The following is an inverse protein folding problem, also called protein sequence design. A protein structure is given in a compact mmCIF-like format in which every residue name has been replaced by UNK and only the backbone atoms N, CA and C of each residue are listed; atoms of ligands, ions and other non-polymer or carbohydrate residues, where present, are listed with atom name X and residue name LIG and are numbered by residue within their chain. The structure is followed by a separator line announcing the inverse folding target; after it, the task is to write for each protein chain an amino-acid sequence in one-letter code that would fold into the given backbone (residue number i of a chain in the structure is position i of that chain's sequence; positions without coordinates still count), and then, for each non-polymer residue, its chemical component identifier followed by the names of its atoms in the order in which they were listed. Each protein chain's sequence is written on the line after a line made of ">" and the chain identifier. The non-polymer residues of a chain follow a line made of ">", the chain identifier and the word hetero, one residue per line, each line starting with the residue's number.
data_IF_259737746596
#
_entry.id   IF_259737746596
#
_cell.length_a   1.000
_cell.length_b   1.000
_cell.length_c   1.000
_cell.angle_alpha   90.00
_cell.angle_beta   90.00
_cell.angle_gamma   90.00
#
_symmetry.space_group_name_H-M   'P 1'
#
loop_
_entity.id
_entity.type
_entity.pdbx_description
1 polymer ?
#
# COMPACT_ATOMS: atom_id res chain seq x y z
N UNK A 1 -11.43 10.45 -4.92
CA UNK A 1 -10.70 11.75 -4.15
C UNK A 1 -11.18 13.39 -5.08
N UNK A 2 -12.04 14.30 -4.53
CA UNK A 2 -11.93 15.68 -5.55
C UNK A 2 -11.10 16.52 -4.48
N UNK A 3 -10.75 17.29 -5.34
CA UNK A 3 -9.57 18.11 -4.56
C UNK A 3 -10.44 20.02 -4.87
N UNK A 4 -9.86 20.80 -3.78
CA UNK A 4 -10.86 22.04 -4.43
C UNK A 4 -9.89 22.98 -3.40
N UNK A 5 -10.16 24.39 -3.31
CA UNK A 5 -10.18 25.59 -2.70
C UNK A 5 -10.87 25.89 -1.31
N UNK A 6 -10.13 26.02 -0.68
CA UNK A 6 -11.04 26.03 0.80
C UNK A 6 -11.83 27.77 0.94
N UNK A 7 -12.93 27.87 -0.20
CA UNK A 7 -13.66 28.93 -0.14
C UNK A 7 -15.23 28.58 -0.56
N UNK A 8 -16.03 28.64 0.50
CA UNK A 8 -17.68 28.63 0.18
C UNK A 8 -18.35 28.36 -0.92
N UNK A 9 -17.74 29.16 -2.01
CA UNK A 9 -18.59 28.99 -3.33
C UNK A 9 -17.99 27.69 -3.83
N UNK A 10 -16.61 27.12 -3.85
CA UNK A 10 -16.26 25.62 -3.87
C UNK A 10 -16.78 24.70 -3.55
N UNK A 11 -17.14 24.85 -2.80
CA UNK A 11 -17.65 24.01 -1.26
C UNK A 11 -19.74 23.59 -1.93
N UNK A 12 -19.98 24.84 -1.84
CA UNK A 12 -21.35 25.29 -2.08
C UNK A 12 -21.58 24.56 -4.12
N UNK A 13 -20.56 24.84 -4.69
CA UNK A 13 -20.66 24.28 -5.73
C UNK A 13 -20.96 22.76 -6.15
N UNK A 14 -19.60 22.10 -5.10
CA UNK A 14 -19.42 21.00 -5.09
C UNK A 14 -20.59 20.13 -4.43
N UNK A 15 -21.56 20.75 -3.59
CA UNK A 15 -22.60 20.38 -2.99
C UNK A 15 -23.71 20.41 -3.95
N UNK A 16 -24.13 21.58 -4.99
CA UNK A 16 -25.02 21.14 -6.25
C UNK A 16 -24.73 20.40 -7.34
N UNK A 17 -23.28 19.78 -7.66
CA UNK A 17 -23.06 19.04 -8.29
C UNK A 17 -23.17 17.97 -7.86
N UNK A 18 -23.02 17.23 -6.19
CA UNK A 18 -23.05 16.13 -6.62
C UNK A 18 -24.93 15.96 -6.11
N UNK A 19 -25.72 16.64 -5.45
CA UNK A 19 -26.96 17.03 -5.65
C UNK A 19 -27.56 16.64 -6.91
N UNK A 20 -27.02 17.00 -8.00
CA UNK A 20 -27.29 17.28 -9.11
C UNK A 20 -27.73 15.35 -9.94
N UNK A 21 -26.22 15.18 -9.79
CA UNK A 21 -25.56 13.73 -10.25
C UNK A 21 -26.41 12.66 -9.66
N UNK A 22 -26.87 12.95 -8.09
CA UNK A 22 -27.73 12.37 -7.57
C UNK A 22 -29.20 12.09 -7.76
N UNK A 23 -29.64 13.51 -8.36
CA UNK A 23 -31.26 13.78 -8.88
C UNK A 23 -31.36 13.15 -9.78
N UNK A 24 -30.19 12.83 -10.84
CA UNK A 24 -30.36 12.52 -12.56
C UNK A 24 -30.16 10.47 -12.45
N UNK A 25 -29.12 9.82 -11.49
CA UNK A 25 -28.21 9.11 -11.46
C UNK A 25 -29.18 7.86 -10.57
N UNK A 26 -30.12 8.70 -9.55
CA UNK A 26 -30.32 7.94 -8.07
C UNK A 26 -29.38 7.49 -7.01
N UNK A 27 -27.76 7.81 -7.60
CA UNK A 27 -26.74 7.90 -7.05
C UNK A 27 -26.43 8.39 -5.70
N UNK A 28 -26.98 8.49 -4.58
CA UNK A 28 -26.86 9.40 -3.50
C UNK A 28 -25.15 9.70 -2.87
N UNK A 29 -24.45 10.65 -2.50
CA UNK A 29 -23.60 10.75 -1.93
C UNK A 29 -23.67 10.16 0.14
N UNK A 30 -23.90 9.21 0.22
CA UNK A 30 -23.14 9.24 1.63
C UNK A 30 -22.16 10.49 2.48
N UNK A 31 -22.83 11.73 2.90
CA UNK A 31 -21.51 12.08 3.68
C UNK A 31 -21.45 11.85 4.88
N UNK A 32 -22.30 11.20 5.75
CA UNK A 32 -21.71 10.12 6.78
C UNK A 32 -20.43 9.56 6.38
N UNK A 33 -20.40 9.07 5.68
CA UNK A 33 -18.96 8.46 5.14
C UNK A 33 -17.85 9.05 3.94
N UNK A 34 -18.14 10.38 3.69
CA UNK A 34 -17.38 11.26 3.42
C UNK A 34 -16.28 12.22 4.19
N UNK A 35 -15.27 12.13 4.19
CA UNK A 35 -14.34 12.50 4.50
C UNK A 35 -13.32 13.61 4.22
N UNK A 36 -13.03 15.03 4.66
CA UNK A 36 -12.82 15.79 4.65
C UNK A 36 -11.39 16.17 5.36
N UNK A 37 -10.29 16.28 4.15
CA UNK A 37 -9.01 16.76 4.78
C UNK A 37 -8.37 17.69 4.54
N UNK A 38 -8.11 18.94 5.12
CA UNK A 38 -7.93 19.99 4.84
C UNK A 38 -6.03 19.79 4.89
N UNK A 39 -5.28 20.45 3.51
CA UNK A 39 -4.09 20.66 3.37
C UNK A 39 -3.52 21.95 3.39
N UNK A 40 -2.70 22.07 4.11
CA UNK A 40 -2.20 23.83 4.31
C UNK A 40 -3.20 24.59 4.87
N UNK A 41 -4.40 24.26 5.15
CA UNK A 41 -5.41 25.55 5.76
C UNK A 41 -5.52 26.13 7.14
N UNK A 42 -3.94 26.21 7.71
CA UNK A 42 -4.13 26.70 8.88
C UNK A 42 -4.72 28.52 9.55
N UNK A 43 -4.92 28.69 8.36
CA UNK A 43 -5.36 30.26 8.47
C UNK A 43 -6.95 30.58 8.02
N UNK A 44 -7.61 29.53 7.63
CA UNK A 44 -8.97 29.21 7.31
C UNK A 44 -9.96 28.61 8.00
N UNK A 45 -11.13 29.53 8.74
CA UNK A 45 -12.71 28.92 9.07
C UNK A 45 -12.70 28.04 8.65
N UNK A 46 -12.62 26.29 8.40
CA UNK A 46 -13.46 25.53 7.95
C UNK A 46 -14.61 25.00 8.52
N UNK A 47 -14.87 25.58 9.61
CA UNK A 47 -16.33 25.41 10.05
C UNK A 47 -17.38 26.25 9.43
N UNK A 48 -16.91 27.52 9.56
CA UNK A 48 -17.91 28.49 8.45
C UNK A 48 -17.90 27.86 6.82
N UNK A 49 -17.17 27.24 6.28
CA UNK A 49 -17.05 26.65 5.08
C UNK A 49 -17.89 25.60 4.50
N UNK A 50 -17.42 24.67 5.18
CA UNK A 50 -18.03 23.25 5.38
C UNK A 50 -19.56 23.71 5.92
N UNK A 51 -20.08 24.43 6.49
CA UNK A 51 -21.53 24.33 7.21
C UNK A 51 -22.79 24.01 6.30
N UNK A 52 -22.32 24.25 4.73
CA UNK A 52 -23.24 23.33 3.64
C UNK A 52 -22.99 21.73 3.55
N UNK A 53 -21.74 21.29 3.90
CA UNK A 53 -21.46 19.97 3.63
C UNK A 53 -20.72 19.24 4.98
N UNK A 54 -21.49 18.58 5.62
CA UNK A 54 -21.32 18.51 6.86
C UNK A 54 -20.63 16.83 6.89
N UNK A 55 -19.47 16.58 6.31
CA UNK A 55 -18.74 15.56 5.67
C UNK A 55 -17.56 15.86 7.11
N UNK A 56 -17.32 14.57 8.05
CA UNK A 56 -16.53 14.07 8.53
C UNK A 56 -15.09 14.84 8.44
N UNK A 57 -14.71 15.74 9.55
CA UNK A 57 -13.02 16.02 9.32
C UNK A 57 -12.12 14.80 9.82
N UNK A 58 -11.19 14.73 8.68
CA UNK A 58 -10.19 13.61 8.86
C UNK A 58 -8.54 14.98 9.03
N UNK A 59 -7.92 13.76 9.82
CA UNK A 59 -6.33 14.50 9.98
C UNK A 59 -5.40 13.60 8.99
N UNK A 60 -4.30 13.68 8.67
CA UNK A 60 -3.84 13.26 7.91
C UNK A 60 -2.52 12.24 8.88
N UNK A 61 -2.46 11.16 8.77
CA UNK A 61 -2.54 9.99 7.81
C UNK A 61 -4.00 9.66 7.83
N UNK A 62 -4.77 9.69 6.86
CA UNK A 62 -5.92 9.03 6.54
C UNK A 62 -6.15 7.41 5.70
N UNK A 63 -6.51 6.98 5.33
CA UNK A 63 -6.95 6.06 4.94
C UNK A 63 -7.72 6.09 3.17
N UNK A 64 -7.16 6.19 2.10
CA UNK A 64 -7.66 6.08 0.74
C UNK A 64 -7.69 4.73 -0.04
N UNK A 65 -8.63 3.75 0.12
CA UNK A 65 -8.58 3.16 -1.09
C UNK A 65 -7.82 1.20 -0.11
N UNK A 66 -7.77 1.67 0.54
CA UNK A 66 -6.70 0.75 2.00
C UNK A 66 -5.47 0.95 1.95
N UNK A 67 -4.90 1.99 1.19
CA UNK A 67 -3.83 2.51 1.17
C UNK A 67 -3.70 4.02 2.36
N UNK A 68 -2.47 3.78 3.23
CA UNK A 68 -2.04 5.33 3.50
C UNK A 68 -1.95 6.25 2.91
N UNK A 69 -2.72 7.57 3.09
CA UNK A 69 -2.64 8.84 2.37
C UNK A 69 -1.81 9.68 3.33
N UNK A 70 -1.18 10.19 2.79
CA UNK A 70 -0.27 11.71 3.97
C UNK A 70 0.59 12.58 2.80
N UNK A 71 0.49 13.68 4.06
CA UNK A 71 1.41 14.95 2.84
C UNK A 71 2.90 14.52 3.41
N UNK A 72 2.84 13.68 4.43
CA UNK A 72 4.49 13.58 4.93
C UNK A 72 4.82 12.13 4.26
N UNK A 73 6.37 12.15 4.29
CA UNK A 73 6.73 10.84 4.15
C UNK A 73 6.15 9.39 5.30
N UNK A 74 5.83 8.70 4.74
CA UNK A 74 5.15 7.27 5.69
C UNK A 74 6.17 6.68 6.56
N UNK A 75 5.54 6.25 7.60
CA UNK A 75 6.72 6.00 9.28
C UNK A 75 6.16 4.58 8.92
N UNK A 76 7.10 3.30 9.23
CA UNK A 76 6.39 2.12 9.85
C UNK A 76 4.91 1.85 10.25
N UNK A 77 4.85 2.73 11.42
CA UNK A 77 3.32 2.87 12.32
C UNK A 77 2.34 3.30 11.44
N UNK A 78 2.40 4.10 9.97
CA UNK A 78 1.30 4.14 8.91
C UNK A 78 1.02 2.34 8.52
N UNK A 79 1.65 1.75 8.50
CA UNK A 79 1.72 0.74 7.71
C UNK A 79 1.21 -0.45 8.98
N UNK A 80 1.32 -0.61 10.53
CA UNK A 80 0.47 -1.29 10.91
C UNK A 80 -0.69 -2.00 10.54
N UNK A 81 -2.12 -1.84 9.84
CA UNK A 81 -3.02 -2.18 9.45
C UNK A 81 -2.15 -3.37 8.56
N UNK A 82 -1.27 -3.07 7.88
CA UNK A 82 -0.87 -4.25 6.91
C UNK A 82 -0.35 -5.10 7.42
N UNK A 83 0.65 -5.30 8.57
CA UNK A 83 1.06 -6.17 9.24
C UNK A 83 -0.09 -6.73 10.18
N UNK A 84 -1.20 -6.31 11.19
CA UNK A 84 -2.29 -6.77 11.44
C UNK A 84 -2.77 -7.56 10.04
N UNK A 85 -3.13 -7.17 8.99
CA UNK A 85 -3.89 -7.75 8.02
C UNK A 85 -3.01 -9.11 7.55
N UNK A 86 -2.06 -9.33 7.25
CA UNK A 86 -0.88 -10.46 7.05
C UNK A 86 -1.12 -11.33 8.42
N UNK A 87 -0.84 -10.79 9.56
CA UNK A 87 -0.77 -11.63 10.83
C UNK A 87 -2.17 -12.62 10.84
N UNK A 88 -3.14 -11.57 10.90
CA UNK A 88 -4.18 -12.91 10.84
C UNK A 88 -4.61 -13.91 9.97
N UNK A 89 -3.81 -13.70 8.58
CA UNK A 89 -4.24 -14.58 7.73
C UNK A 89 -3.42 -15.72 7.81
N UNK A 90 -2.13 -15.27 8.79
CA UNK A 90 -1.30 -16.30 9.95
C UNK A 90 -2.47 -17.06 10.22
N UNK A 91 -3.32 -17.94 10.33
CA UNK A 91 -3.78 -18.70 11.18
C UNK A 91 -3.04 -19.30 12.45
N UNK A 92 -3.06 -18.85 13.48
CA UNK A 92 -2.13 -18.87 14.75
C UNK A 92 -2.29 -20.08 15.24
N UNK A 93 -1.37 -21.01 15.08
CA UNK A 93 -2.05 -22.71 15.61
C UNK A 93 -2.02 -23.61 14.60
N UNK A 94 -2.25 -23.12 13.80
CA UNK A 94 -2.89 -23.89 12.44
C UNK A 94 -1.39 -24.52 11.78
N UNK A 95 -0.72 -23.69 11.89
CA UNK A 95 1.12 -23.72 10.86
C UNK A 95 1.20 -24.94 11.12
N UNK A 96 1.29 -25.61 12.53
CA UNK A 96 1.64 -26.98 12.82
C UNK A 96 1.27 -28.00 12.21
N UNK A 97 0.02 -28.13 11.67
CA UNK A 97 -0.92 -29.11 11.42
C UNK A 97 -0.14 -29.31 9.79
N UNK A 98 -0.04 -28.27 9.17
CA UNK A 98 0.61 -27.70 7.88
C UNK A 98 2.00 -28.20 7.26
N UNK A 99 2.28 -29.06 6.58
CA UNK A 99 3.31 -29.47 5.78
C UNK A 99 4.32 -28.29 5.50
N UNK A 100 5.86 -28.41 5.48
CA UNK A 100 6.18 -27.78 4.91
C UNK A 100 6.14 -27.17 3.80
N UNK A 101 5.53 -28.15 2.66
CA UNK A 101 5.42 -27.40 1.30
C UNK A 101 3.79 -26.63 1.28
N UNK A 102 2.99 -27.27 2.70
CA UNK A 102 1.52 -26.24 2.43
C UNK A 102 2.50 -24.91 3.22
N UNK A 103 3.13 -25.05 4.32
CA UNK A 103 3.70 -23.53 4.61
C UNK A 103 4.38 -22.47 3.38
N UNK A 104 4.83 -23.32 2.78
CA UNK A 104 5.74 -22.57 1.65
C UNK A 104 4.71 -22.29 0.62
N UNK A 105 3.45 -22.80 0.23
CA UNK A 105 2.88 -22.49 -0.53
C UNK A 105 1.87 -21.37 -0.33
N UNK A 106 1.85 -21.04 1.23
CA UNK A 106 0.63 -20.04 1.93
C UNK A 106 1.50 -19.02 2.18
N UNK A 107 2.96 -18.91 2.22
CA UNK A 107 3.62 -17.63 2.36
C UNK A 107 3.94 -17.16 0.97
N UNK A 108 3.90 -17.73 -0.33
CA UNK A 108 3.91 -17.47 -1.66
C UNK A 108 2.53 -16.52 -2.08
N UNK A 109 1.18 -17.45 -1.92
CA UNK A 109 0.29 -17.12 -2.38
C UNK A 109 -0.77 -16.63 -1.44
N UNK A 110 -0.52 -16.36 0.11
CA UNK A 110 -1.16 -15.76 0.91
C UNK A 110 -0.27 -14.44 1.42
N UNK A 111 0.62 -15.32 2.21
CA UNK A 111 0.99 -13.86 2.79
C UNK A 111 1.78 -12.59 1.62
N UNK A 112 2.17 -13.02 0.63
CA UNK A 112 2.86 -12.31 -0.51
C UNK A 112 1.91 -11.17 -1.12
N UNK A 113 1.43 -11.64 -1.29
CA UNK A 113 -0.23 -11.19 -1.75
C UNK A 113 -0.78 -10.03 -1.32
N UNK A 114 -1.25 -10.25 0.31
CA UNK A 114 -1.26 -9.15 1.29
C UNK A 114 -0.60 -7.83 1.16
N UNK A 115 0.72 -8.18 0.31
CA UNK A 115 1.48 -6.70 0.62
C UNK A 115 1.35 -6.16 -0.92
N UNK A 116 1.09 -6.69 -1.90
CA UNK A 116 1.37 -6.45 -3.40
C UNK A 116 0.64 -4.63 -4.09
N UNK A 117 -0.88 -4.78 -3.11
CA UNK A 117 -1.08 -3.57 -3.61
C UNK A 117 -0.41 -2.34 -2.38
N UNK A 118 0.41 -2.36 -1.77
CA UNK A 118 1.22 -1.58 -0.89
C UNK A 118 2.11 -1.13 -1.83
N UNK A 119 2.82 -2.04 -2.20
CA UNK A 119 4.09 -2.21 -2.61
C UNK A 119 4.28 -1.80 -4.30
N UNK A 120 3.35 -1.79 -4.82
CA UNK A 120 2.81 -1.42 -6.11
C UNK A 120 2.82 0.15 -6.07
N UNK A 121 2.15 0.75 -5.18
CA UNK A 121 2.09 2.43 -4.77
C UNK A 121 2.27 2.60 -4.25
N UNK A 122 3.45 2.43 -2.88
CA UNK A 122 4.19 3.07 -2.49
C UNK A 122 5.64 2.45 -1.82
N UNK A 123 6.23 3.92 -1.95
CA UNK A 123 7.95 3.36 -1.37
C UNK A 123 7.57 2.95 0.28
N UNK A 124 7.34 1.13 0.01
CA UNK A 124 7.60 0.93 1.43
C UNK A 124 8.60 1.08 2.51
N UNK A 125 8.74 1.82 3.98
CA UNK A 125 9.66 1.98 4.64
C UNK A 125 10.81 -0.03 5.01
N UNK A 126 12.06 0.10 4.77
CA UNK A 126 12.68 -0.78 5.14
C UNK A 126 12.62 -1.80 6.01
N UNK A 127 12.35 -0.86 7.58
CA UNK A 127 11.50 -1.84 9.19
C UNK A 127 10.46 -2.26 8.93
N UNK A 128 9.48 -2.00 7.73
CA UNK A 128 7.82 -2.67 6.99
C UNK A 128 8.54 -4.22 6.51
N UNK A 129 9.52 -3.48 5.58
CA UNK A 129 9.16 -4.86 4.46
C UNK A 129 10.28 -5.99 5.62
N UNK A 130 11.34 -5.79 6.08
CA UNK A 130 11.76 -6.30 7.38
C UNK A 130 10.59 -6.92 8.46
N UNK A 131 9.64 -6.67 8.82
CA UNK A 131 8.36 -7.14 9.67
C UNK A 131 7.82 -7.99 8.59
N UNK A 132 7.75 -8.19 7.86
CA UNK A 132 7.01 -9.08 6.59
C UNK A 132 7.33 -9.73 6.26
N UNK A 133 9.15 -9.95 6.17
CA UNK A 133 9.99 -10.95 5.91
C UNK A 133 10.08 -11.75 7.01
N UNK A 134 10.05 -11.26 8.41
CA UNK A 134 10.18 -12.02 9.57
C UNK A 134 8.65 -12.70 10.33
N UNK A 135 7.43 -12.29 9.69
CA UNK A 135 6.33 -13.27 9.47
C UNK A 135 6.51 -13.94 8.82
N UNK A 136 7.10 -14.15 7.63
CA UNK A 136 7.08 -15.14 6.48
C UNK A 136 7.76 -16.47 7.21
N UNK A 137 8.94 -15.58 7.87
CA UNK A 137 9.97 -16.88 8.04
C UNK A 137 9.53 -17.49 9.16
N UNK A 138 8.98 -16.97 10.47
CA UNK A 138 8.32 -17.55 11.33
C UNK A 138 7.33 -18.57 10.95
N UNK A 139 6.17 -17.79 10.14
CA UNK A 139 5.31 -19.21 9.26
C UNK A 139 5.94 -20.08 8.86
N UNK A 140 6.78 -19.87 8.21
CA UNK A 140 7.47 -21.25 7.20
C UNK A 140 8.10 -21.89 8.41
N UNK A 141 9.10 -21.94 8.79
CA UNK A 141 9.69 -22.39 10.32
C UNK A 141 9.02 -22.57 10.83
N UNK A 142 8.69 -22.42 11.75
CA UNK A 142 7.47 -22.44 13.21
C UNK A 142 6.16 -22.85 12.47
N UNK A 143 5.49 -22.62 12.06
CA UNK A 143 3.99 -22.91 11.75
C UNK A 143 3.07 -22.33 12.48
N UNK A 144 4.25 -20.81 13.30
CA UNK A 144 3.49 -19.98 14.18
C UNK A 144 3.96 -18.34 13.89
N UNK A 145 3.56 -17.79 15.10
CA UNK A 145 3.99 -16.13 14.50
C UNK A 145 5.57 -15.93 15.32
N UNK A 146 6.10 -16.54 15.94
CA UNK A 146 6.88 -16.48 16.87
C UNK A 146 8.13 -17.49 16.52
N UNK A 147 9.22 -17.41 16.06
CA UNK A 147 10.31 -18.26 15.54
C UNK A 147 11.63 -18.27 16.48
N UNK A 148 12.07 -18.79 17.92
CA UNK A 148 13.05 -18.51 18.73
C UNK A 148 14.25 -18.78 17.79
N UNK A 149 15.24 -18.38 17.80
CA UNK A 149 16.90 -18.88 17.22
C UNK A 149 17.31 -19.95 16.96
N UNK A 150 17.81 -20.66 16.37
CA UNK A 150 18.13 -22.03 15.66
C UNK A 150 17.48 -22.60 14.91
N UNK A 151 16.09 -22.16 14.88
CA UNK A 151 15.28 -22.99 14.10
C UNK A 151 15.14 -23.09 12.51
N UNK A 152 15.71 -21.59 12.44
CA UNK A 152 16.13 -21.69 10.92
C UNK A 152 17.18 -21.70 10.33
N UNK A 153 17.40 -22.62 9.72
CA UNK A 153 18.55 -23.85 9.10
C UNK A 153 19.11 -23.57 7.80
N UNK A 154 18.37 -22.51 7.07
CA UNK A 154 18.70 -22.10 5.80
C UNK A 154 18.39 -20.45 5.52
N UNK A 155 19.74 -19.44 5.22
CA UNK A 155 19.64 -18.16 4.75
C UNK A 155 18.82 -17.70 3.47
N UNK A 156 17.75 -16.54 4.66
CA UNK A 156 16.86 -16.26 3.71
C UNK A 156 16.74 -15.86 2.56
N UNK A 157 18.04 -15.77 1.53
CA UNK A 157 18.54 -15.04 0.53
C UNK A 157 18.35 -16.60 -0.19
N UNK A 158 19.02 -17.63 -0.07
CA UNK A 158 19.14 -19.08 -0.13
C UNK A 158 16.86 -19.38 -0.27
N UNK A 159 16.84 -19.44 0.67
CA UNK A 159 15.29 -19.92 0.15
C UNK A 159 14.09 -19.02 -0.61
N UNK A 160 14.61 -17.89 -0.95
CA UNK A 160 13.86 -16.85 -2.08
C UNK A 160 14.62 -17.12 -3.41
N UNK A 161 15.85 -17.83 -3.36
CA UNK A 161 16.25 -18.76 -5.03
C UNK A 161 14.87 -19.53 -6.11
N UNK A 162 15.26 -19.45 -6.65
CA UNK A 162 14.32 -20.23 -7.72
C UNK A 162 14.55 -21.66 -7.69
N UNK A 163 13.46 -22.60 -7.72
CA UNK A 163 13.57 -23.80 -7.86
C UNK A 163 14.42 -24.87 -7.88
N UNK A 164 14.91 -24.25 -9.64
CA UNK A 164 15.56 -24.86 -10.02
C UNK A 164 16.78 -24.58 -9.75
N UNK A 165 17.15 -23.20 -8.69
CA UNK A 165 18.45 -23.26 -8.44
C UNK A 165 18.50 -23.70 -6.86
N UNK A 166 17.53 -24.97 -6.43
CA UNK A 166 18.06 -25.44 -4.85
C UNK A 166 16.93 -24.27 -3.94
N UNK A 167 16.24 -23.35 -4.18
CA UNK A 167 15.40 -22.33 -3.18
C UNK A 167 14.15 -22.92 -3.24
N UNK A 168 13.39 -22.42 -1.84
CA UNK A 168 11.75 -22.73 -2.71
C UNK A 168 10.79 -21.50 -3.46
N UNK A 169 11.79 -20.58 -4.36
CA UNK A 169 11.10 -19.80 -4.77
C UNK A 169 10.22 -18.80 -4.35
N UNK A 170 10.43 -18.22 -3.21
CA UNK A 170 9.65 -17.28 -2.09
C UNK A 170 10.09 -16.04 -2.85
N UNK A 171 9.09 -15.40 -2.81
CA UNK A 171 9.84 -14.16 -3.27
C UNK A 171 10.23 -13.25 -2.55
N UNK A 172 11.63 -12.71 -2.90
CA UNK A 172 12.22 -11.56 -2.08
C UNK A 172 11.72 -10.49 -2.19
N UNK A 173 11.06 -9.72 -0.70
CA UNK A 173 10.14 -8.72 -0.51
C UNK A 173 10.82 -7.82 -1.20
N UNK A 174 11.99 -7.17 -1.07
CA UNK A 174 12.37 -6.15 -1.35
C UNK A 174 12.55 -5.74 -2.87
N UNK A 175 13.65 -7.11 -3.81
CA UNK A 175 13.15 -7.30 -4.84
C UNK A 175 12.05 -6.87 -5.97
N UNK A 176 11.03 -7.51 -5.05
CA UNK A 176 9.75 -7.99 -5.56
C UNK A 176 9.01 -6.48 -5.40
N UNK A 177 8.95 -5.54 -4.57
CA UNK A 177 8.38 -4.75 -4.38
C UNK A 177 9.26 -3.55 -5.34
N UNK A 178 10.43 -3.80 -5.75
CA UNK A 178 11.41 -2.94 -6.95
C UNK A 178 10.42 -2.85 -8.08
N UNK A 179 10.72 -4.23 -8.12
CA UNK A 179 10.07 -4.96 -9.87
C UNK A 179 8.82 -4.02 -9.86
N UNK A 180 7.72 -4.28 -9.20
CA UNK A 180 6.41 -4.04 -8.99
C UNK A 180 6.47 -2.20 -9.25
N UNK A 181 7.43 -1.76 -8.42
CA UNK A 181 7.25 0.19 -8.97
C UNK A 181 8.19 0.45 -10.42
N UNK A 182 8.98 -0.70 -10.81
CA UNK A 182 9.66 -0.06 -12.34
C UNK A 182 8.13 -0.28 -12.89
N UNK A 183 7.38 -0.68 -13.08
CA UNK A 183 5.77 -0.42 -13.57
C UNK A 183 5.14 0.80 -14.33
N UNK A 184 6.17 1.77 -13.08
CA UNK A 184 5.42 2.85 -13.31
C UNK A 184 6.32 4.21 -14.31
N UNK A 185 7.51 3.95 -13.92
CA UNK A 185 8.40 4.59 -15.47
C UNK A 185 8.35 3.83 -16.40
N UNK A 186 8.03 2.67 -16.25
CA UNK A 186 7.74 1.69 -17.84
C UNK A 186 6.56 2.00 -18.45
N UNK A 187 5.80 2.65 -18.13
CA UNK A 187 4.33 2.92 -18.32
C UNK A 187 4.38 4.63 -18.76
N UNK A 188 5.33 5.33 -17.96
CA UNK A 188 5.42 6.58 -19.03
C UNK A 188 6.35 6.80 -20.17
N UNK A 189 7.51 5.37 -20.18
CA UNK A 189 8.13 5.63 -21.29
C UNK A 189 7.27 5.14 -22.37
N UNK A 190 6.16 3.84 -22.14
CA UNK A 190 5.94 3.26 -23.30
C UNK A 190 4.47 4.63 -23.58
N UNK A 191 3.70 5.15 -22.85
CA UNK A 191 3.07 6.27 -22.90
C UNK A 191 2.54 7.36 -22.10
N UNK A 192 3.77 8.61 -22.90
CA UNK A 192 3.45 9.48 -22.55
C UNK A 192 2.36 10.70 -22.14
N UNK A 193 1.48 10.43 -23.04
CA UNK A 193 0.55 11.15 -23.20
C UNK A 193 -0.99 10.56 -21.97
N UNK A 194 -0.73 9.73 -21.03
CA UNK A 194 -1.19 9.38 -20.18
C UNK A 194 -1.68 10.52 -18.85
N UNK A 195 -2.77 10.80 -18.53
CA UNK A 195 -2.96 11.92 -17.79
C UNK A 195 -2.61 11.88 -16.80
N UNK A 196 -1.68 11.13 -15.91
CA UNK A 196 -0.86 11.08 -14.37
C UNK A 196 0.73 11.22 -14.24
N UNK A 197 0.99 11.38 -15.82
CA UNK A 197 2.65 11.34 -16.14
C UNK A 197 3.03 11.93 -15.32
N UNK A 198 2.66 13.18 -15.23
CA UNK A 198 3.24 14.64 -14.61
C UNK A 198 2.92 14.43 -13.29
N UNK A 199 2.16 13.20 -12.72
CA UNK A 199 2.41 13.34 -11.11
C UNK A 199 3.18 12.47 -10.77
N UNK A 200 3.98 12.63 -9.78
CA UNK A 200 4.89 11.62 -9.30
C UNK A 200 4.79 10.43 -9.04
N UNK A 201 5.90 9.49 -8.97
CA UNK A 201 5.30 8.36 -9.19
C UNK A 201 6.04 7.43 -7.71
N UNK A 202 5.81 6.45 -7.22
CA UNK A 202 6.46 5.69 -6.28
C UNK A 202 7.50 4.96 -6.56
N UNK A 203 8.52 5.61 -7.37
CA UNK A 203 9.70 4.85 -7.29
C UNK A 203 10.71 6.19 -6.45
N UNK A 204 12.14 5.67 -5.83
CA UNK A 204 13.01 5.89 -5.35
C UNK A 204 13.95 6.16 -6.45
N UNK A 205 15.08 7.19 -5.96
CA UNK A 205 16.00 7.00 -6.70
C UNK A 205 16.63 5.73 -7.22
N UNK A 206 17.04 4.60 -5.95
CA UNK A 206 17.64 3.30 -6.56
C UNK A 206 16.59 2.69 -7.67
N UNK A 207 15.39 3.45 -7.42
CA UNK A 207 14.19 2.52 -8.72
C UNK A 207 14.81 3.06 -9.77
N UNK A 208 14.98 4.08 -10.36
CA UNK A 208 15.29 4.99 -11.47
C UNK A 208 16.39 4.79 -11.98
N UNK A 209 17.29 4.60 -11.07
CA UNK A 209 18.71 4.23 -11.57
C UNK A 209 18.61 2.84 -12.11
N UNK A 210 18.03 1.79 -11.62
CA UNK A 210 18.14 0.16 -11.99
C UNK A 210 16.95 0.70 -13.73
N UNK A 211 16.06 1.21 -13.51
CA UNK A 211 15.35 1.36 -14.87
C UNK A 211 16.03 1.80 -16.22
N UNK A 212 16.83 2.95 -15.73
CA UNK A 212 17.48 3.31 -16.86
C UNK A 212 19.04 2.12 -17.69
N UNK A 213 19.40 1.60 -16.72
CA UNK A 213 20.34 0.92 -16.55
C UNK A 213 19.89 -0.61 -17.50
N UNK A 214 18.52 -1.04 -17.27
CA UNK A 214 17.73 -2.10 -17.71
C UNK A 214 17.49 -1.81 -19.31
N UNK A 215 16.98 -0.16 -19.67
CA UNK A 215 16.52 0.09 -20.84
C UNK A 215 17.65 1.54 -21.58
N UNK A 216 19.09 0.98 -20.79
CA UNK A 216 20.36 1.90 -21.56
C UNK A 216 20.84 0.50 -22.91
N UNK A 217 20.15 -0.62 -22.97
CA UNK A 217 20.64 -1.95 -24.02
C UNK A 217 20.01 -1.60 -25.28
#
# INVERSE_FOLDING_TARGET
>A
AIFFSPIKEDVDMLANILQSFGNVTGLVTNINKSLVAPIRCSNVDLDMILGTFPAVRAQFPLRYLGLPLSIHRLRVVNFQHLLDKIAGKIMIGQGKYITMAGRSTRVKSVITSQAIHHLTSLVVPKGMMASIVKLQRDFLWGGTDKVSGGKCKIRWEKVCTPKDMGGLGILDMEKFARALRLRWPWLVWKDAERAWVDLGHPCDEEDMALFYECTSI
#
